data_IF_593382408675
#
_entry.id   IF_593382408675
#
_cell.length_a   1.000
_cell.length_b   1.000
_cell.length_c   1.000
_cell.angle_alpha   90.00
_cell.angle_beta   90.00
_cell.angle_gamma   90.00
#
_symmetry.space_group_name_H-M   'P 1'
#
loop_
_entity.id
_entity.type
_entity.pdbx_description
1 polymer ?
#
# COMPACT_ATOMS: atom_id res chain seq x y z
N UNK A 1 -12.88 3.40 -7.84
CA UNK A 1 -11.60 3.77 -7.24
C UNK A 1 -11.56 3.66 -5.56
N UNK A 2 -10.72 3.28 -5.29
CA UNK A 2 -10.79 3.20 -3.83
C UNK A 2 -10.01 3.98 -2.92
N UNK A 3 -10.19 4.83 -1.79
CA UNK A 3 -9.05 5.16 -1.01
C UNK A 3 -8.81 4.75 0.10
N UNK A 4 -8.01 4.13 0.51
CA UNK A 4 -7.34 3.44 1.93
C UNK A 4 -6.77 4.44 2.95
N UNK A 5 -7.20 4.90 3.82
CA UNK A 5 -6.63 5.71 5.00
C UNK A 5 -5.92 4.82 5.93
N UNK A 6 -4.98 4.99 6.64
CA UNK A 6 -4.46 3.90 7.24
C UNK A 6 -3.47 4.86 8.47
N UNK A 7 -4.12 4.16 9.58
CA UNK A 7 -3.85 5.37 10.81
C UNK A 7 -2.71 4.57 11.06
N UNK A 8 -1.50 4.87 12.02
CA UNK A 8 -0.29 4.06 12.56
C UNK A 8 -0.80 3.82 14.28
N UNK A 9 -0.06 3.34 14.79
CA UNK A 9 -0.27 3.15 16.50
C UNK A 9 0.41 4.52 16.48
N UNK A 10 0.65 4.75 18.03
CA UNK A 10 1.79 5.88 18.08
C UNK A 10 3.28 5.58 18.03
N UNK A 11 4.21 6.62 17.33
CA UNK A 11 5.42 6.25 17.21
C UNK A 11 5.87 5.13 16.10
N UNK A 12 4.84 4.95 15.74
CA UNK A 12 5.57 3.70 13.99
C UNK A 12 5.11 4.53 12.64
N UNK A 13 6.23 4.63 11.92
CA UNK A 13 6.53 4.52 10.45
C UNK A 13 6.29 3.95 10.30
N UNK A 14 4.63 3.91 9.97
CA UNK A 14 4.04 3.20 8.97
C UNK A 14 4.76 3.63 7.24
N UNK A 15 4.44 4.59 6.96
CA UNK A 15 4.59 4.48 5.50
C UNK A 15 6.62 4.34 5.20
N UNK A 16 7.42 4.18 5.87
CA UNK A 16 8.60 3.25 5.90
C UNK A 16 8.72 2.07 5.55
N UNK A 17 8.06 1.95 7.22
CA UNK A 17 7.91 0.18 7.17
C UNK A 17 7.06 -0.65 5.70
N UNK A 18 6.49 -0.06 5.09
CA UNK A 18 5.66 -0.43 3.94
C UNK A 18 6.38 -1.02 3.06
N UNK A 19 7.36 0.35 2.54
CA UNK A 19 8.20 0.50 1.32
C UNK A 19 9.24 -0.32 1.63
N UNK A 20 10.04 -0.30 3.24
CA UNK A 20 10.89 -1.39 3.11
C UNK A 20 10.62 -2.56 3.31
N UNK A 21 9.46 -2.97 3.42
CA UNK A 21 9.31 -4.59 3.53
C UNK A 21 8.72 -5.13 2.17
N UNK A 22 8.23 -4.14 1.45
CA UNK A 22 7.96 -4.70 0.02
C UNK A 22 9.28 -4.98 -0.77
N UNK A 23 10.14 -4.14 -0.70
CA UNK A 23 11.74 -3.82 -1.21
C UNK A 23 12.37 -5.07 -0.92
N UNK A 24 12.47 -5.76 0.74
CA UNK A 24 12.83 -6.68 1.06
C UNK A 24 12.69 -8.18 0.73
N UNK A 25 11.04 -8.31 0.58
CA UNK A 25 10.28 -9.31 0.07
C UNK A 25 10.53 -9.61 -1.51
N UNK A 26 10.79 -7.79 -2.08
CA UNK A 26 11.21 -7.98 -3.74
C UNK A 26 13.06 -8.57 -3.75
N UNK A 27 13.58 -7.70 -3.00
CA UNK A 27 15.00 -8.37 -3.29
C UNK A 27 15.26 -10.10 -3.02
N UNK A 28 14.54 -10.95 -1.93
CA UNK A 28 14.57 -12.42 -2.21
C UNK A 28 13.66 -12.89 -3.77
N UNK A 29 13.60 -12.29 -4.47
CA UNK A 29 12.94 -12.86 -5.85
C UNK A 29 11.23 -12.85 -5.43
N UNK A 30 11.14 -12.72 -4.01
CA UNK A 30 9.33 -12.77 -4.14
C UNK A 30 8.17 -12.08 -3.98
N UNK A 31 7.55 -12.10 -3.78
CA UNK A 31 6.22 -10.77 -3.35
C UNK A 31 5.46 -10.55 -4.57
N UNK A 32 4.60 -9.97 -4.10
CA UNK A 32 3.56 -9.76 -5.59
C UNK A 32 3.46 -8.43 -5.84
N UNK A 33 4.13 -7.42 -4.92
CA UNK A 33 4.00 -5.82 -5.32
C UNK A 33 5.40 -5.92 -5.98
N UNK A 34 5.20 -4.64 -6.61
CA UNK A 34 6.54 -3.77 -6.72
C UNK A 34 6.70 -2.56 -7.16
N UNK A 35 7.49 -1.68 -6.52
CA UNK A 35 7.39 -0.25 -6.98
C UNK A 35 7.70 -0.14 -8.38
N UNK A 36 7.00 0.90 -8.69
CA UNK A 36 7.13 1.71 -10.11
C UNK A 36 7.45 3.63 -10.36
N UNK A 37 7.79 3.97 -11.19
CA UNK A 37 8.36 5.32 -11.03
C UNK A 37 9.44 5.82 -10.19
N UNK A 38 9.28 7.20 -10.04
CA UNK A 38 10.71 7.87 -9.79
C UNK A 38 10.45 7.57 -8.15
N UNK A 39 11.50 7.03 -7.53
CA UNK A 39 12.07 6.84 -5.82
C UNK A 39 11.51 8.96 -5.42
N UNK A 40 10.69 8.78 -4.88
CA UNK A 40 10.43 10.27 -3.79
C UNK A 40 10.30 9.68 -2.59
N UNK A 41 10.33 10.73 -1.14
CA UNK A 41 10.59 10.49 -0.30
C UNK A 41 9.49 10.11 0.56
N UNK A 42 7.91 10.68 -0.11
CA UNK A 42 6.92 10.25 0.71
C UNK A 42 5.72 9.71 -0.03
N UNK A 43 6.21 9.21 -1.38
CA UNK A 43 5.51 8.72 -2.45
C UNK A 43 5.96 7.70 -2.95
N UNK A 44 5.14 6.84 -3.32
CA UNK A 44 5.41 5.32 -3.86
C UNK A 44 4.08 5.17 -5.08
N UNK A 45 4.46 4.81 -6.22
CA UNK A 45 3.31 3.99 -7.01
C UNK A 45 3.79 2.40 -7.19
N UNK A 46 2.89 1.40 -6.59
CA UNK A 46 3.23 0.05 -6.74
C UNK A 46 2.11 -0.72 -7.88
N UNK A 47 2.63 -1.48 -8.24
CA UNK A 47 1.75 -2.45 -9.36
C UNK A 47 1.82 -3.90 -8.81
N UNK A 48 0.91 -4.68 -9.19
CA UNK A 48 0.66 -5.87 -8.24
C UNK A 48 1.11 -6.97 -9.70
N UNK A 49 1.57 -8.08 -9.72
CA UNK A 49 2.31 -9.15 -10.65
C UNK A 49 1.07 -9.73 -11.38
N UNK A 50 -0.16 -9.82 -10.83
CA UNK A 50 -1.40 -10.23 -11.38
C UNK A 50 -2.66 -9.46 -12.14
N UNK A 51 -2.45 -8.40 -10.92
CA UNK A 51 -4.22 -7.53 -11.24
C UNK A 51 -3.90 -6.05 -11.64
N UNK A 52 -3.90 -6.03 -12.60
CA UNK A 52 -4.28 -4.92 -13.65
C UNK A 52 -4.58 -3.28 -12.85
N UNK A 53 -3.88 -2.22 -12.54
CA UNK A 53 -4.11 -1.30 -11.74
C UNK A 53 -3.01 -0.62 -11.26
N UNK A 54 -2.75 0.00 -10.17
CA UNK A 54 -1.80 0.84 -9.36
C UNK A 54 -2.27 1.21 -7.88
N UNK A 55 -1.59 0.99 -7.13
CA UNK A 55 -1.52 1.45 -5.77
C UNK A 55 -0.48 2.70 -5.68
N UNK A 56 -1.12 4.29 -5.75
CA UNK A 56 -0.27 5.13 -5.07
C UNK A 56 -0.36 5.52 -3.70
N UNK A 57 0.75 5.34 -3.17
CA UNK A 57 1.01 5.46 -1.66
C UNK A 57 1.26 7.14 -1.35
N UNK A 58 1.13 7.34 -0.27
CA UNK A 58 1.51 8.63 0.10
C UNK A 58 1.44 9.07 1.65
N UNK A 59 2.59 9.27 2.16
CA UNK A 59 2.56 9.80 3.71
C UNK A 59 1.80 10.75 3.65
N UNK A 60 1.61 10.93 4.92
CA UNK A 60 0.35 12.14 5.04
C UNK A 60 0.95 12.83 6.64
N UNK A 61 0.54 13.66 7.59
CA UNK A 61 0.96 13.92 8.76
C UNK A 61 0.70 12.76 10.06
N UNK A 62 1.36 12.99 10.74
CA UNK A 62 1.32 11.59 12.37
C UNK A 62 1.66 10.21 11.64
N UNK A 63 2.25 10.26 10.09
CA UNK A 63 2.55 9.02 9.79
C UNK A 63 1.30 8.52 9.31
N UNK A 64 0.11 8.82 8.55
CA UNK A 64 -1.11 8.14 8.32
C UNK A 64 -0.55 7.98 7.00
N UNK A 65 -0.81 6.88 6.37
CA UNK A 65 -0.49 6.39 5.14
C UNK A 65 -1.63 6.49 4.30
N UNK A 66 -1.51 6.95 3.06
CA UNK A 66 -3.03 7.15 1.96
C UNK A 66 -2.78 6.26 1.29
N UNK A 67 -3.38 5.36 0.31
CA UNK A 67 -3.15 4.71 -0.84
C UNK A 67 -4.61 4.84 -1.56
N UNK A 68 -3.94 5.30 -2.76
CA UNK A 68 -5.16 5.36 -3.86
C UNK A 68 -4.97 4.11 -4.99
N UNK A 69 -5.98 3.31 -4.81
CA UNK A 69 -6.59 2.15 -5.28
C UNK A 69 -7.29 2.12 -6.68
N UNK A 70 -7.02 1.96 -7.88
CA UNK A 70 -7.32 2.66 -9.22
C UNK A 70 -7.11 1.11 -10.42
N UNK A 71 -8.27 0.85 -10.70
CA UNK A 71 -7.99 0.14 -11.65
C UNK A 71 -8.71 0.41 -12.78
N UNK A 72 -8.93 0.23 -14.23
CA UNK A 72 -9.86 0.46 -15.18
C UNK A 72 -10.85 -0.75 -15.29
N UNK A 73 -10.93 -1.80 -14.59
CA UNK A 73 -12.23 -3.11 -13.89
C UNK A 73 -12.01 -3.09 -12.85
N UNK A 74 -13.42 -2.68 -12.32
CA UNK A 74 -13.78 -2.96 -11.06
C UNK A 74 -13.31 -4.09 -10.56
N UNK A 75 -13.41 -5.50 -10.91
CA UNK A 75 -12.85 -6.38 -10.80
C UNK A 75 -11.01 -6.71 -9.80
N UNK A 76 -10.82 -5.88 -11.17
CA UNK A 76 -9.19 -5.67 -10.72
C UNK A 76 -8.96 -4.38 -9.95
N UNK A 77 -9.60 -3.92 -9.49
CA UNK A 77 -9.98 -3.21 -8.17
C UNK A 77 -9.77 -3.37 -6.82
N UNK A 78 -11.38 -4.24 -7.22
CA UNK A 78 -11.18 -5.02 -5.67
C UNK A 78 -9.99 -6.06 -5.64
N UNK A 79 -9.20 -6.61 -6.54
CA UNK A 79 -8.49 -7.98 -6.56
C UNK A 79 -7.14 -6.68 -5.61
N UNK A 80 -6.84 -5.51 -5.98
CA UNK A 80 -6.14 -5.04 -6.10
C UNK A 80 -5.93 -4.59 -4.54
N UNK A 81 -7.11 -3.91 -3.92
CA UNK A 81 -7.46 -3.59 -2.72
C UNK A 81 -7.27 -4.56 -1.43
N UNK A 82 -8.02 -5.80 -2.13
CA UNK A 82 -7.75 -7.05 -1.18
C UNK A 82 -6.51 -7.70 -1.20
N UNK A 83 -6.06 -7.54 -1.81
CA UNK A 83 -4.10 -8.12 -1.57
C UNK A 83 -3.26 -6.91 -0.93
N UNK A 84 -3.38 -5.83 -1.26
CA UNK A 84 -3.08 -4.40 -0.36
C UNK A 84 -3.29 -4.75 0.91
N UNK A 85 -4.36 -5.43 1.45
CA UNK A 85 -5.40 -5.26 2.80
C UNK A 85 -3.79 -6.21 3.54
N UNK A 86 -3.97 -7.90 2.93
CA UNK A 86 -3.26 -8.55 3.07
C UNK A 86 -1.92 -8.15 3.38
N UNK A 87 -1.38 -7.59 2.25
CA UNK A 87 0.35 -6.94 2.21
C UNK A 87 0.31 -6.15 3.93
N UNK A 88 -0.63 -5.52 4.24
CA UNK A 88 -0.37 -4.43 5.28
C UNK A 88 -0.96 -5.43 6.62
N UNK A 89 -1.54 -6.14 6.87
CA UNK A 89 -1.87 -7.12 7.72
C UNK A 89 -0.81 -7.48 8.01
N UNK A 90 -0.31 -8.63 7.24
CA UNK A 90 0.39 -9.35 7.07
C UNK A 90 2.16 -9.46 7.72
N UNK A 91 2.08 -8.13 7.02
CA UNK A 91 3.75 -7.64 7.21
C UNK A 91 4.07 -6.05 8.24
N UNK A 92 2.88 -4.98 8.51
CA UNK A 92 3.00 -3.87 9.29
C UNK A 92 1.82 -3.80 10.05
N UNK A 93 0.85 -4.75 10.00
CA UNK A 93 -0.31 -5.14 10.89
C UNK A 93 0.04 -4.50 12.63
N UNK A 94 0.56 -5.29 13.03
CA UNK A 94 1.33 -4.49 14.56
C UNK A 94 1.22 -2.89 14.59
N UNK A 95 1.83 -2.58 13.46
CA UNK A 95 2.22 -1.10 13.55
C UNK A 95 0.27 -0.26 13.07
N UNK A 96 -0.22 -0.78 13.11
CA UNK A 96 -1.44 -0.63 12.62
C UNK A 96 -2.56 -0.30 13.61
N UNK A 97 -3.16 0.79 13.46
CA UNK A 97 -4.29 1.54 14.54
C UNK A 97 -5.73 1.24 14.21
N UNK A 98 -6.20 1.90 12.50
CA UNK A 98 -7.46 1.75 12.15
C UNK A 98 -6.80 2.02 10.57
N UNK A 99 -8.07 1.27 9.86
CA UNK A 99 -7.85 1.36 8.14
C UNK A 99 -9.24 1.56 7.74
N UNK A 100 -9.34 2.69 7.29
CA UNK A 100 -10.74 3.35 6.52
C UNK A 100 -10.94 3.07 5.08
N UNK A 101 -11.44 2.57 4.42
CA UNK A 101 -12.03 2.60 2.70
C UNK A 101 -12.97 3.23 2.60
N UNK A 102 -12.84 3.99 1.84
CA UNK A 102 -13.72 5.04 0.94
C UNK A 102 -13.64 4.22 -0.60
N UNK A 103 -15.48 4.27 -0.79
CA UNK A 103 -15.33 3.88 -1.76
C UNK A 103 -15.92 5.05 -2.93
N UNK A 104 -15.54 4.89 -3.92
CA UNK A 104 -15.38 6.36 -4.71
C UNK A 104 -15.47 6.02 -6.56
#
# INVERSE_FOLDING_TARGET
MKLVEITPRQRTRLYAALVKKEADIRGKGRGTFFRVGRKAQAKAEWKHKKFQGSIRLARGDAEVVTARVRSSKLEEERKLLSSFLGFVDRHCGDGVSTIMIQYT
#
